data_IF_856971034080
#
_entry.id   IF_856971034080
#
_cell.length_a   1.000
_cell.length_b   1.000
_cell.length_c   1.000
_cell.angle_alpha   90.00
_cell.angle_beta   90.00
_cell.angle_gamma   90.00
#
_symmetry.space_group_name_H-M   'P 1'
#
loop_
_entity.id
_entity.type
_entity.pdbx_description
1 polymer ?
#
# COMPACT_ATOMS: atom_id res chain seq x y z
N UNK A 1 47.41 -18.01 -32.29
CA UNK A 1 46.35 -18.08 -30.84
C UNK A 1 46.17 -17.26 -30.69
N UNK A 2 46.33 -16.34 -30.60
CA UNK A 2 45.87 -14.42 -30.90
C UNK A 2 45.04 -14.21 -31.16
N UNK A 3 44.47 -14.95 -32.68
CA UNK A 3 43.70 -14.76 -33.46
C UNK A 3 41.91 -14.90 -33.36
N UNK A 4 42.26 -16.30 -32.78
CA UNK A 4 40.63 -17.19 -32.30
C UNK A 4 39.82 -16.22 -30.75
N UNK A 5 41.09 -15.45 -29.75
CA UNK A 5 40.52 -14.63 -28.90
C UNK A 5 39.54 -13.79 -29.29
N UNK A 6 40.29 -12.80 -30.60
CA UNK A 6 39.05 -11.78 -31.71
C UNK A 6 38.33 -12.12 -31.52
N UNK A 7 38.15 -12.73 -32.59
CA UNK A 7 36.77 -13.61 -33.21
C UNK A 7 35.84 -13.76 -32.12
N UNK A 8 36.33 -14.70 -31.08
CA UNK A 8 35.10 -15.35 -30.47
C UNK A 8 34.58 -13.93 -29.21
N UNK A 9 35.67 -12.83 -29.00
CA UNK A 9 35.22 -11.54 -28.51
C UNK A 9 34.16 -10.88 -29.55
N UNK A 10 34.30 -10.92 -30.95
CA UNK A 10 33.49 -10.09 -31.81
C UNK A 10 32.08 -10.73 -31.55
N UNK A 11 31.89 -11.96 -32.34
CA UNK A 11 30.92 -12.96 -32.18
C UNK A 11 30.29 -12.75 -30.55
N UNK A 12 30.66 -12.28 -29.29
CA UNK A 12 30.03 -12.59 -28.27
C UNK A 12 29.28 -10.85 -28.07
N UNK A 13 30.39 -10.21 -28.95
CA UNK A 13 29.82 -8.59 -28.70
C UNK A 13 28.44 -8.23 -30.05
N UNK A 14 28.53 -9.11 -30.80
CA UNK A 14 27.68 -9.19 -31.76
C UNK A 14 26.19 -9.63 -31.40
N UNK A 15 26.35 -10.43 -30.48
CA UNK A 15 24.88 -11.51 -29.70
C UNK A 15 24.63 -10.56 -28.74
N UNK A 16 25.21 -9.56 -28.22
CA UNK A 16 24.62 -8.56 -27.10
C UNK A 16 23.86 -7.35 -27.82
N UNK A 17 24.34 -6.86 -29.03
CA UNK A 17 23.92 -6.49 -29.87
C UNK A 17 22.76 -6.36 -30.55
N UNK A 18 22.64 -7.41 -30.78
CA UNK A 18 21.34 -8.33 -31.33
C UNK A 18 19.95 -8.68 -30.87
N UNK A 19 20.28 -8.89 -29.28
CA UNK A 19 19.86 -8.52 -28.23
C UNK A 19 19.71 -7.39 -27.96
N UNK A 20 20.22 -6.53 -27.60
CA UNK A 20 20.31 -5.28 -27.74
C UNK A 20 19.01 -4.36 -28.22
N UNK A 21 19.04 -5.17 -29.79
CA UNK A 21 17.84 -4.24 -31.06
C UNK A 21 16.92 -4.79 -30.79
N UNK A 22 17.01 -6.48 -30.41
CA UNK A 22 15.36 -7.08 -30.24
C UNK A 22 14.67 -6.37 -29.14
N UNK A 23 15.63 -6.19 -27.83
CA UNK A 23 15.11 -5.22 -26.38
C UNK A 23 14.45 -3.97 -27.09
N UNK A 24 15.33 -3.11 -27.95
CA UNK A 24 14.57 -1.72 -28.46
C UNK A 24 13.27 -2.13 -29.23
N UNK A 25 13.34 -3.15 -29.75
CA UNK A 25 12.22 -3.48 -30.64
C UNK A 25 11.26 -3.81 -29.84
N UNK A 26 11.35 -4.77 -29.24
CA UNK A 26 10.17 -4.77 -27.91
C UNK A 26 9.82 -3.56 -27.04
N UNK A 27 10.82 -2.49 -26.68
CA UNK A 27 10.10 -1.24 -26.26
C UNK A 27 9.93 -0.56 -26.96
N UNK A 28 10.04 -0.95 -28.40
CA UNK A 28 8.75 -0.10 -29.35
C UNK A 28 7.67 -0.15 -29.59
N UNK A 29 7.26 -1.42 -28.81
CA UNK A 29 5.87 -2.20 -29.13
C UNK A 29 4.91 -1.31 -28.16
N UNK A 30 5.33 -1.09 -26.78
CA UNK A 30 4.87 -0.69 -25.84
C UNK A 30 4.77 0.72 -25.12
N UNK A 31 5.83 1.62 -25.45
CA UNK A 31 5.52 3.23 -24.72
C UNK A 31 5.74 4.41 -25.73
N UNK A 32 5.25 4.23 -27.07
CA UNK A 32 5.91 5.02 -27.92
C UNK A 32 6.60 6.71 -27.34
N UNK A 33 6.32 7.35 -26.43
CA UNK A 33 6.66 8.52 -26.06
C UNK A 33 8.06 8.45 -25.42
N UNK A 34 8.46 7.31 -24.72
CA UNK A 34 9.66 7.17 -23.90
C UNK A 34 10.61 6.78 -24.87
N UNK A 35 10.54 6.08 -26.24
CA UNK A 35 11.90 5.75 -26.95
C UNK A 35 12.41 7.31 -27.85
N UNK A 36 11.52 8.66 -28.24
CA UNK A 36 11.72 9.52 -28.51
C UNK A 36 12.85 10.30 -27.99
N UNK A 37 12.75 9.98 -26.53
CA UNK A 37 13.81 10.71 -25.64
C UNK A 37 15.16 9.85 -25.90
N UNK A 38 15.10 8.46 -25.92
CA UNK A 38 16.84 7.80 -26.35
C UNK A 38 17.04 8.11 -27.75
N UNK A 39 16.05 8.12 -29.00
CA UNK A 39 16.48 8.60 -29.65
C UNK A 39 17.49 9.74 -30.37
N UNK A 40 16.79 10.97 -29.41
CA UNK A 40 17.30 12.16 -29.79
C UNK A 40 18.56 12.31 -28.62
N UNK A 41 18.80 11.10 -27.77
CA UNK A 41 20.45 11.52 -27.17
C UNK A 41 21.28 10.48 -28.06
N UNK A 42 20.95 9.43 -28.85
CA UNK A 42 21.96 8.53 -29.72
C UNK A 42 21.83 9.62 -30.80
N UNK A 43 20.78 10.38 -31.69
CA UNK A 43 21.24 12.12 -32.64
C UNK A 43 22.07 12.77 -32.20
N UNK A 44 22.18 12.88 -30.48
CA UNK A 44 22.96 13.82 -30.36
C UNK A 44 24.36 13.32 -29.98
N UNK A 45 24.12 12.42 -29.60
CA UNK A 45 25.93 11.79 -29.29
C UNK A 45 26.50 10.97 -30.66
N UNK A 46 25.53 10.77 -31.33
CA UNK A 46 26.60 9.95 -32.27
C UNK A 46 27.22 10.58 -33.21
N UNK A 47 28.11 10.39 -33.98
CA UNK A 47 29.15 11.05 -34.81
C UNK A 47 29.99 12.40 -34.34
N UNK A 48 29.60 12.91 -32.90
CA UNK A 48 30.50 13.98 -32.39
C UNK A 48 32.16 13.29 -31.71
N UNK A 49 33.01 14.17 -31.53
CA UNK A 49 34.01 14.21 -30.98
C UNK A 49 33.80 14.52 -29.12
N UNK A 50 34.48 14.59 -28.35
CA UNK A 50 34.86 15.15 -27.00
C UNK A 50 34.54 16.60 -26.85
N UNK A 51 35.23 17.48 -27.68
CA UNK A 51 35.65 18.60 -27.71
C UNK A 51 33.91 19.17 -28.71
N UNK A 52 33.19 18.44 -29.46
CA UNK A 52 31.94 19.14 -29.75
C UNK A 52 30.82 19.38 -29.02
N UNK A 53 30.66 18.13 -28.30
CA UNK A 53 29.95 18.16 -27.12
C UNK A 53 30.29 19.15 -25.85
N UNK A 54 31.57 19.26 -25.78
CA UNK A 54 32.07 20.27 -24.45
C UNK A 54 31.75 21.70 -24.26
N UNK A 55 31.83 21.84 -26.08
CA UNK A 55 31.62 23.48 -27.11
C UNK A 55 29.63 23.60 -26.42
N UNK A 56 28.97 22.27 -26.90
CA UNK A 56 27.82 22.75 -26.75
C UNK A 56 26.97 22.40 -25.68
N UNK A 57 27.78 22.11 -24.18
CA UNK A 57 27.04 21.94 -23.14
C UNK A 57 28.30 22.84 -22.32
N UNK A 58 26.66 23.01 -21.08
CA UNK A 58 27.18 24.03 -20.01
C UNK A 58 28.28 23.63 -19.14
N UNK A 59 29.51 24.16 -18.72
CA UNK A 59 30.21 23.11 -17.23
C UNK A 59 29.50 23.20 -16.44
N UNK A 60 29.89 21.94 -15.35
CA UNK A 60 29.62 22.04 -14.37
C UNK A 60 30.53 21.50 -13.34
N UNK A 61 30.84 21.77 -12.03
CA UNK A 61 32.02 21.12 -11.25
C UNK A 61 33.53 21.33 -12.16
N UNK A 62 33.54 22.75 -12.35
CA UNK A 62 34.78 23.28 -12.82
C UNK A 62 35.30 22.37 -14.43
N UNK A 63 34.24 22.36 -15.05
CA UNK A 63 34.47 21.43 -16.45
C UNK A 63 34.38 19.65 -15.95
N UNK A 64 34.59 19.26 -15.41
CA UNK A 64 34.57 17.72 -14.82
C UNK A 64 33.16 17.12 -15.32
N UNK A 65 32.56 18.28 -15.16
CA UNK A 65 30.53 17.52 -15.93
C UNK A 65 30.34 19.13 -16.55
N UNK A 66 29.58 18.47 -18.01
CA UNK A 66 28.83 19.38 -18.61
C UNK A 66 27.57 18.95 -18.89
N UNK A 67 26.71 20.31 -18.52
CA UNK A 67 25.33 20.14 -18.33
C UNK A 67 24.79 20.84 -19.87
N UNK A 68 23.94 20.12 -20.77
CA UNK A 68 22.66 20.51 -21.55
C UNK A 68 21.27 20.14 -21.51
N UNK A 69 20.57 21.21 -21.04
CA UNK A 69 18.92 21.29 -20.90
C UNK A 69 18.05 20.64 -22.25
N UNK A 70 17.49 19.64 -21.94
CA UNK A 70 16.86 19.29 -22.93
C UNK A 70 14.86 19.57 -22.94
N UNK A 71 14.82 19.11 -22.04
CA UNK A 71 12.97 19.43 -21.25
C UNK A 71 13.56 20.56 -20.07
N UNK A 72 13.81 21.39 -19.87
CA UNK A 72 13.03 22.48 -18.61
C UNK A 72 12.01 21.69 -17.77
N UNK A 73 12.53 21.49 -16.45
CA UNK A 73 11.56 21.03 -15.51
C UNK A 73 11.13 22.06 -14.24
N UNK A 74 10.63 21.47 -13.63
CA UNK A 74 9.89 22.78 -13.16
C UNK A 74 9.93 22.96 -11.09
N UNK A 75 9.71 23.91 -10.18
CA UNK A 75 10.02 23.84 -9.29
C UNK A 75 11.29 23.83 -8.60
N UNK A 76 11.90 23.17 -7.42
CA UNK A 76 13.12 23.85 -7.27
C UNK A 76 14.11 22.44 -7.22
N UNK A 77 15.56 22.81 -7.48
CA UNK A 77 16.55 21.91 -7.39
C UNK A 77 16.67 20.55 -6.55
N UNK A 78 16.90 19.72 -6.84
CA UNK A 78 16.83 18.07 -5.82
C UNK A 78 17.78 19.08 -4.85
N UNK A 79 17.10 18.89 -3.51
CA UNK A 79 17.87 19.03 -2.12
C UNK A 79 18.32 18.05 -1.82
N UNK A 80 19.89 18.08 -0.80
CA UNK A 80 21.32 16.91 -0.41
C UNK A 80 19.45 15.85 -0.10
N UNK A 81 20.19 14.39 0.13
CA UNK A 81 19.82 13.57 0.80
C UNK A 81 18.65 13.24 0.14
N UNK A 82 17.72 13.69 -0.94
CA UNK A 82 16.72 13.60 -1.60
C UNK A 82 16.70 12.30 -2.06
N UNK A 83 15.15 11.50 -1.94
CA UNK A 83 14.80 10.52 -2.89
C UNK A 83 14.10 10.68 -3.99
N UNK A 84 14.97 10.27 -4.99
CA UNK A 84 15.02 10.57 -6.96
C UNK A 84 14.29 9.15 -7.19
N UNK A 85 13.44 9.78 -8.02
CA UNK A 85 13.17 8.67 -9.39
C UNK A 85 13.34 8.97 -10.61
N UNK A 86 14.03 8.68 -11.40
CA UNK A 86 14.38 9.03 -12.66
C UNK A 86 15.07 7.86 -13.78
N UNK A 87 14.50 8.16 -15.04
CA UNK A 87 15.14 7.32 -16.06
C UNK A 87 16.64 7.68 -16.65
N UNK A 88 17.55 6.57 -17.26
CA UNK A 88 18.93 7.16 -17.82
C UNK A 88 19.00 6.22 -18.68
N UNK A 89 19.66 6.38 -19.60
CA UNK A 89 20.88 5.65 -21.09
C UNK A 89 22.02 6.10 -20.68
N UNK A 90 23.09 5.57 -20.80
CA UNK A 90 24.48 5.86 -20.71
C UNK A 90 25.12 5.14 -21.42
N UNK A 91 26.20 6.09 -22.03
CA UNK A 91 26.58 5.67 -23.39
C UNK A 91 28.34 6.21 -22.94
N UNK A 92 29.13 5.11 -23.46
CA UNK A 92 30.78 5.56 -23.14
C UNK A 92 31.59 5.30 -24.84
N UNK A 93 32.52 6.47 -24.33
CA UNK A 93 33.65 6.74 -25.22
C UNK A 93 34.07 5.56 -25.45
N UNK A 94 34.49 5.48 -26.62
CA UNK A 94 35.50 3.71 -26.63
C UNK A 94 36.20 4.79 -27.51
N UNK A 95 37.92 4.48 -28.07
CA UNK A 95 39.09 5.20 -28.50
C UNK A 95 38.63 6.04 -29.48
N UNK A 96 37.99 7.42 -28.92
CA UNK A 96 37.97 8.54 -29.45
C UNK A 96 36.51 8.51 -30.54
N UNK A 97 35.94 7.41 -30.26
CA UNK A 97 34.33 7.09 -31.52
C UNK A 97 33.21 6.49 -30.19
N UNK A 98 32.32 7.05 -30.55
CA UNK A 98 30.87 6.89 -29.81
C UNK A 98 30.09 5.47 -30.52
N UNK A 99 30.37 4.87 -29.20
CA UNK A 99 29.39 3.58 -29.32
C UNK A 99 27.83 4.07 -29.82
N UNK A 100 27.12 3.78 -30.53
CA UNK A 100 26.00 4.15 -30.50
C UNK A 100 24.29 3.74 -29.68
N UNK A 101 25.20 2.37 -28.88
CA UNK A 101 24.01 1.69 -28.34
C UNK A 101 24.57 2.06 -26.00
N UNK A 102 23.47 2.74 -25.58
CA UNK A 102 23.81 2.58 -24.29
C UNK A 102 24.54 1.45 -23.50
N UNK A 103 25.28 1.45 -23.15
CA UNK A 103 25.77 0.38 -22.74
C UNK A 103 24.99 -0.28 -21.03
N UNK A 104 24.43 1.17 -20.77
CA UNK A 104 23.59 1.05 -19.14
C UNK A 104 22.56 1.84 -20.03
N UNK A 105 21.14 1.54 -19.43
CA UNK A 105 19.45 1.79 -20.04
C UNK A 105 18.73 1.28 -19.07
N UNK A 106 17.90 2.29 -18.06
CA UNK A 106 16.43 1.69 -17.67
C UNK A 106 15.12 1.58 -18.42
N UNK A 107 16.04 2.71 -19.95
CA UNK A 107 14.13 2.32 -20.58
C UNK A 107 14.17 0.77 -21.14
N UNK A 108 15.43 0.01 -21.27
CA UNK A 108 15.53 -1.01 -21.41
C UNK A 108 14.92 -2.28 -20.38
N UNK A 109 15.01 -1.83 -19.24
CA UNK A 109 14.58 -2.42 -17.99
C UNK A 109 13.03 -2.18 -18.21
N UNK A 110 13.02 -1.45 -18.65
CA UNK A 110 11.30 -0.72 -18.26
C UNK A 110 11.12 -0.24 -17.18
N UNK A 111 11.77 0.19 -15.78
CA UNK A 111 11.69 0.18 -14.65
C UNK A 111 12.75 1.41 -14.37
N UNK A 112 12.02 2.91 -13.97
CA UNK A 112 13.08 4.15 -13.47
C UNK A 112 13.73 3.72 -12.08
N UNK A 113 14.88 3.77 -11.99
CA UNK A 113 15.56 4.00 -11.01
C UNK A 113 15.01 4.79 -10.05
N UNK A 114 15.38 4.37 -8.58
CA UNK A 114 14.63 5.25 -7.36
C UNK A 114 15.92 4.64 -6.58
N UNK A 115 16.71 6.05 -6.08
CA UNK A 115 18.06 5.87 -5.13
C UNK A 115 17.89 7.18 -4.40
N UNK A 116 18.43 7.26 -3.48
CA UNK A 116 18.68 8.66 -1.93
C UNK A 116 20.21 9.26 -2.71
N UNK A 117 20.16 10.49 -3.16
CA UNK A 117 21.67 10.92 -3.59
C UNK A 117 22.15 11.02 -2.14
N UNK A 118 23.58 11.33 -2.45
CA UNK A 118 24.86 11.46 -1.72
C UNK A 118 24.68 10.37 -0.39
N UNK A 119 24.40 9.38 -0.61
CA UNK A 119 24.12 7.94 -0.18
C UNK A 119 25.89 7.46 -0.48
N UNK A 120 26.43 7.69 -1.03
CA UNK A 120 27.66 7.05 -1.87
C UNK A 120 27.74 5.89 -2.55
N UNK A 121 26.45 5.24 -2.50
CA UNK A 121 26.06 4.04 -3.93
C UNK A 121 25.54 4.38 -4.95
N UNK A 122 26.47 5.87 -5.33
CA UNK A 122 25.99 6.22 -7.11
C UNK A 122 27.36 6.73 -7.52
N UNK A 123 27.02 6.39 -8.97
CA UNK A 123 28.15 7.36 -9.78
C UNK A 123 27.69 8.93 -8.92
N UNK A 124 29.63 9.02 -8.95
CA UNK A 124 29.60 10.54 -8.03
C UNK A 124 28.93 11.43 -9.16
N UNK A 125 29.52 11.50 -10.17
CA UNK A 125 29.05 12.32 -11.73
C UNK A 125 27.49 12.44 -11.32
N UNK A 126 26.67 11.54 -11.64
CA UNK A 126 25.14 11.26 -11.87
C UNK A 126 24.44 11.86 -10.24
N UNK A 127 25.28 11.37 -8.96
CA UNK A 127 24.72 12.35 -7.91
C UNK A 127 24.90 13.97 -8.15
N UNK A 128 25.90 14.59 -8.84
CA UNK A 128 26.21 15.71 -9.06
C UNK A 128 25.32 16.34 -10.47
N UNK A 129 24.80 15.34 -11.43
CA UNK A 129 24.19 15.43 -12.24
C UNK A 129 22.56 15.64 -11.83
N UNK A 130 22.05 14.84 -11.01
CA UNK A 130 20.89 15.09 -10.28
C UNK A 130 20.65 16.16 -9.66
N UNK A 131 21.98 16.53 -8.65
CA UNK A 131 21.35 17.09 -7.41
C UNK A 131 21.37 18.82 -8.51
N UNK A 132 21.53 19.43 -9.74
CA UNK A 132 21.33 20.31 -10.67
C UNK A 132 19.78 20.58 -11.52
N UNK A 133 18.86 19.11 -11.33
CA UNK A 133 17.82 19.36 -11.80
C UNK A 133 17.03 19.20 -11.22
N UNK A 134 15.60 19.85 -11.96
CA UNK A 134 14.46 19.82 -11.13
C UNK A 134 13.52 19.04 -12.14
N UNK A 135 12.43 19.30 -10.89
CA UNK A 135 11.17 18.11 -11.60
C UNK A 135 10.68 17.97 -13.17
N UNK A 136 10.31 16.88 -13.15
CA UNK A 136 10.30 16.51 -14.72
C UNK A 136 11.27 17.10 -16.10
N UNK A 137 12.11 17.14 -15.45
CA UNK A 137 13.78 17.98 -16.29
C UNK A 137 14.29 16.91 -16.74
N UNK A 138 14.96 17.12 -18.39
CA UNK A 138 15.52 16.10 -19.10
C UNK A 138 16.43 16.77 -19.56
N UNK A 139 18.05 16.21 -18.90
CA UNK A 139 19.33 16.56 -19.50
C UNK A 139 20.29 16.05 -19.82
N UNK A 140 21.33 15.97 -20.90
CA UNK A 140 22.03 15.59 -21.29
C UNK A 140 23.21 15.97 -20.17
N UNK A 141 24.22 15.48 -19.81
CA UNK A 141 25.70 15.11 -19.03
C UNK A 141 26.57 14.58 -19.99
N UNK A 142 27.65 14.83 -19.61
CA UNK A 142 29.23 14.34 -20.02
C UNK A 142 29.61 14.38 -18.86
N UNK A 143 30.38 13.36 -18.39
CA UNK A 143 30.93 13.38 -17.13
C UNK A 143 32.51 12.32 -17.42
N UNK A 144 33.92 13.12 -16.65
CA UNK A 144 34.73 13.02 -16.59
C UNK A 144 34.81 11.58 -16.14
N UNK A 145 35.89 11.16 -16.11
CA UNK A 145 36.24 9.66 -15.74
C UNK A 145 36.24 9.42 -14.16
N UNK A 146 37.00 10.85 -13.28
CA UNK A 146 37.12 10.78 -11.96
C UNK A 146 36.03 10.65 -11.51
N UNK A 147 34.96 11.15 -12.15
CA UNK A 147 33.20 11.18 -11.61
C UNK A 147 32.46 10.34 -12.03
N UNK A 148 33.10 9.10 -12.68
CA UNK A 148 32.60 7.95 -13.38
C UNK A 148 33.28 6.97 -12.91
N UNK A 149 34.29 5.94 -13.66
CA UNK A 149 34.39 4.66 -13.51
C UNK A 149 35.86 4.84 -13.21
N UNK A 150 36.82 5.67 -13.46
CA UNK A 150 38.17 6.57 -13.35
C UNK A 150 39.08 6.05 -14.17
N UNK A 151 40.65 5.40 -13.37
CA UNK A 151 41.72 4.70 -14.30
C UNK A 151 41.49 3.39 -14.57
N UNK A 152 40.76 2.92 -13.92
CA UNK A 152 40.42 1.07 -13.56
C UNK A 152 39.13 0.85 -14.95
N UNK A 153 38.23 2.08 -15.02
CA UNK A 153 37.10 1.64 -15.88
C UNK A 153 36.02 0.61 -14.74
N UNK A 154 35.27 -0.22 -15.97
CA UNK A 154 35.14 -1.69 -15.94
C UNK A 154 35.21 -2.40 -17.08
N UNK A 155 36.18 -2.87 -17.73
CA UNK A 155 36.43 -4.10 -18.82
C UNK A 155 35.82 -5.08 -18.44
N UNK A 156 35.11 -5.88 -19.88
CA UNK A 156 35.71 -5.17 -21.27
C UNK A 156 34.58 -3.89 -21.75
N UNK A 157 33.18 -3.59 -20.78
CA UNK A 157 32.25 -3.25 -20.68
C UNK A 157 32.28 -1.42 -21.19
N UNK A 158 33.44 -1.01 -19.82
CA UNK A 158 34.04 0.78 -19.97
C UNK A 158 35.33 0.48 -19.72
N UNK A 159 35.84 1.20 -20.61
CA UNK A 159 37.61 1.21 -20.83
C UNK A 159 37.41 2.05 -19.75
N UNK A 160 39.51 1.91 -19.30
CA UNK A 160 39.85 2.90 -18.31
C UNK A 160 40.05 4.10 -18.73
N UNK A 161 39.45 5.36 -17.99
CA UNK A 161 39.80 6.80 -17.98
C UNK A 161 38.61 7.09 -19.09
N UNK A 162 37.43 6.28 -19.69
CA UNK A 162 35.92 6.60 -20.26
C UNK A 162 35.28 8.19 -19.60
N UNK A 163 35.26 8.68 -21.04
CA UNK A 163 34.09 9.56 -20.26
C UNK A 163 32.57 8.86 -20.51
N UNK A 164 31.78 9.70 -19.83
CA UNK A 164 30.35 8.90 -19.52
C UNK A 164 29.11 9.96 -20.46
N UNK A 165 28.81 9.60 -21.28
CA UNK A 165 27.89 10.43 -21.95
C UNK A 165 26.16 9.97 -20.99
N UNK A 166 25.65 10.71 -20.70
CA UNK A 166 24.13 10.27 -19.60
C UNK A 166 22.63 11.12 -19.88
N UNK A 167 22.37 10.47 -20.70
CA UNK A 167 20.89 10.85 -20.53
C UNK A 167 20.26 10.69 -19.24
N UNK A 168 19.67 11.79 -18.46
CA UNK A 168 18.90 11.70 -17.33
C UNK A 168 17.85 12.25 -18.01
N UNK A 169 16.35 11.52 -16.99
CA UNK A 169 14.90 12.23 -17.46
C UNK A 169 14.44 12.10 -15.75
N UNK A 170 14.58 12.94 -15.27
CA UNK A 170 14.41 13.12 -13.76
C UNK A 170 12.87 13.00 -13.34
N UNK A 171 11.86 12.24 -13.63
CA UNK A 171 10.66 11.84 -12.95
C UNK A 171 10.18 12.70 -11.94
N UNK A 172 11.13 12.74 -10.28
CA UNK A 172 10.18 13.19 -9.96
C UNK A 172 11.93 13.22 -8.31
N UNK A 173 11.61 14.05 -7.31
CA UNK A 173 12.13 13.96 -6.34
C UNK A 173 11.68 13.90 -5.27
N UNK A 174 11.94 13.77 -3.65
CA UNK A 174 11.35 13.81 -2.97
C UNK A 174 11.86 14.13 -1.77
N UNK A 175 12.23 15.05 -0.68
CA UNK A 175 13.07 15.30 0.23
C UNK A 175 12.33 13.99 1.65
N UNK A 176 13.79 14.07 2.05
CA UNK A 176 13.68 12.79 3.06
C UNK A 176 14.45 13.07 4.34
N UNK A 177 15.10 14.39 3.71
CA UNK A 177 16.28 15.09 4.84
C UNK A 177 15.56 16.01 6.03
N UNK A 178 15.00 17.06 5.48
CA UNK A 178 13.94 18.23 5.94
C UNK A 178 13.50 17.75 7.50
N UNK A 179 12.69 16.16 7.20
CA UNK A 179 12.28 15.29 8.71
C UNK A 179 13.74 15.19 10.22
N UNK A 180 14.23 14.86 9.15
CA UNK A 180 15.85 14.16 9.83
C UNK A 180 16.34 15.80 10.81
N UNK A 181 16.47 16.54 9.94
CA UNK A 181 17.18 17.76 10.05
C UNK A 181 16.42 18.33 11.41
N UNK A 182 14.83 18.80 11.20
CA UNK A 182 14.31 19.34 12.22
C UNK A 182 14.32 18.25 13.16
N UNK A 183 13.95 16.99 13.13
CA UNK A 183 14.30 16.36 14.34
C UNK A 183 15.39 16.35 15.58
N UNK A 184 16.52 16.79 14.68
CA UNK A 184 18.01 17.27 15.35
C UNK A 184 18.09 18.63 16.05
N UNK A 185 16.87 19.64 15.72
CA UNK A 185 16.43 20.77 16.48
C UNK A 185 16.64 20.48 17.40
N UNK A 186 17.04 21.37 18.82
CA UNK A 186 16.69 21.77 19.98
C UNK A 186 15.56 22.49 20.34
N UNK A 187 14.29 21.93 21.43
CA UNK A 187 13.31 22.45 21.64
C UNK A 187 13.30 24.00 21.34
N UNK A 188 14.19 24.86 21.68
CA UNK A 188 14.26 26.65 21.91
C UNK A 188 14.24 26.57 20.21
N UNK A 189 15.30 25.80 19.03
CA UNK A 189 15.41 26.32 18.07
C UNK A 189 14.12 25.67 16.93
N UNK A 190 13.36 24.99 17.14
CA UNK A 190 12.12 24.69 16.59
C UNK A 190 11.22 25.48 17.52
N UNK A 191 11.10 26.52 18.85
CA UNK A 191 10.00 27.50 18.99
C UNK A 191 10.36 28.34 18.16
N UNK A 192 11.96 29.09 17.99
CA UNK A 192 12.32 30.11 16.91
C UNK A 192 12.50 29.42 15.81
N UNK A 193 12.39 28.82 15.11
CA UNK A 193 12.09 28.55 13.93
C UNK A 193 11.17 28.80 12.70
N UNK A 194 11.03 29.25 11.80
CA UNK A 194 9.50 29.86 10.79
C UNK A 194 8.63 28.71 10.74
N UNK A 195 7.52 29.00 10.50
CA UNK A 195 6.36 27.76 9.69
C UNK A 195 6.95 26.97 8.36
N UNK A 196 7.55 27.57 7.59
CA UNK A 196 8.19 27.47 6.56
C UNK A 196 9.23 26.26 6.59
N UNK A 197 10.12 26.02 7.89
CA UNK A 197 10.59 25.19 8.32
C UNK A 197 10.35 23.65 8.66
N UNK A 198 9.14 24.28 9.42
CA UNK A 198 8.35 23.32 10.06
C UNK A 198 7.21 22.08 9.00
N UNK A 199 7.05 23.42 8.52
CA UNK A 199 6.44 22.64 6.72
C UNK A 199 7.16 21.82 6.40
N UNK A 200 8.38 22.65 6.02
CA UNK A 200 8.98 21.34 5.15
C UNK A 200 9.30 19.80 5.14
N UNK A 201 9.41 20.42 6.78
CA UNK A 201 9.66 19.03 7.65
C UNK A 201 8.39 18.03 7.68
N UNK A 202 7.31 18.91 7.89
CA UNK A 202 5.92 17.87 8.03
C UNK A 202 5.86 17.14 6.28
N UNK A 203 6.23 18.07 5.44
CA UNK A 203 6.06 17.52 3.48
C UNK A 203 6.78 16.55 3.67
N UNK A 204 7.90 16.58 4.52
CA UNK A 204 9.02 15.85 4.28
C UNK A 204 8.62 14.10 4.94
N UNK A 205 7.93 14.19 6.27
CA UNK A 205 7.45 13.11 6.81
C UNK A 205 5.99 12.71 6.10
N UNK A 206 5.69 13.49 5.50
CA UNK A 206 4.25 13.03 4.49
C UNK A 206 4.37 11.87 3.13
N UNK A 207 5.58 12.40 2.48
CA UNK A 207 6.30 11.71 1.29
C UNK A 207 7.49 10.21 1.66
N UNK A 208 7.55 10.96 2.77
CA UNK A 208 8.07 9.09 3.72
C UNK A 208 7.47 8.49 4.09
N UNK A 209 6.01 8.71 4.03
CA UNK A 209 4.89 7.98 4.46
C UNK A 209 4.09 7.09 3.35
N UNK A 210 4.35 8.28 2.10
CA UNK A 210 3.64 7.88 1.26
C UNK A 210 4.13 6.90 0.21
N UNK A 211 6.02 7.11 0.50
CA UNK A 211 6.98 6.24 -0.16
C UNK A 211 6.84 4.57 1.02
N UNK A 212 6.44 4.98 1.96
CA UNK A 212 6.49 3.55 2.72
C UNK A 212 4.88 2.73 2.28
N UNK A 213 3.81 3.46 2.27
CA UNK A 213 2.57 2.80 2.20
C UNK A 213 2.85 2.04 0.50
N UNK A 214 3.29 3.09 -0.78
CA UNK A 214 4.36 2.09 -1.90
C UNK A 214 4.76 0.98 -1.77
N UNK A 215 5.35 0.75 -1.06
CA UNK A 215 5.97 -0.57 -0.60
C UNK A 215 5.32 -1.75 0.13
N UNK A 216 4.05 -1.17 0.50
CA UNK A 216 3.08 -2.07 1.96
C UNK A 216 3.45 -1.91 2.96
N UNK A 217 3.81 -1.27 3.45
CA UNK A 217 4.58 -0.81 5.15
C UNK A 217 3.45 0.21 5.22
N UNK A 218 2.27 0.05 5.48
CA UNK A 218 1.78 1.10 6.03
C UNK A 218 1.29 1.33 7.76
N UNK A 219 2.13 0.05 8.34
CA UNK A 219 2.20 0.54 9.89
C UNK A 219 3.59 1.48 9.79
N UNK A 220 4.46 2.04 9.05
CA UNK A 220 5.66 2.82 8.89
C UNK A 220 4.69 4.22 8.79
N UNK A 221 3.97 4.08 7.42
CA UNK A 221 3.08 5.33 7.28
C UNK A 221 2.51 5.80 8.22
N UNK A 222 2.07 4.62 9.11
CA UNK A 222 0.73 5.42 10.10
C UNK A 222 1.67 6.19 10.90
N UNK A 223 2.88 5.86 11.40
CA UNK A 223 4.05 6.14 12.43
C UNK A 223 4.62 7.54 12.10
N UNK A 224 4.77 7.89 10.78
CA UNK A 224 5.46 8.83 9.95
C UNK A 224 4.17 10.08 10.28
N UNK A 225 3.22 9.56 10.20
CA UNK A 225 2.15 10.57 9.89
C UNK A 225 1.37 11.13 11.30
N UNK A 226 1.53 10.10 12.47
CA UNK A 226 1.79 10.53 13.49
C UNK A 226 2.85 11.41 13.86
N UNK A 227 3.75 10.97 14.08
CA UNK A 227 5.02 12.04 13.81
C UNK A 227 4.66 13.38 13.50
N UNK A 228 4.49 13.58 11.96
CA UNK A 228 3.87 15.02 11.61
C UNK A 228 3.05 15.50 11.97
N UNK A 229 1.73 14.97 12.84
CA UNK A 229 0.46 15.25 13.45
C UNK A 229 1.13 15.86 14.41
N UNK A 230 2.16 15.24 15.89
CA UNK A 230 2.46 15.84 16.58
C UNK A 230 3.45 17.11 17.03
N UNK A 231 4.16 17.09 15.54
CA UNK A 231 4.78 18.94 15.66
C UNK A 231 4.05 19.52 14.89
N UNK A 232 2.39 19.65 14.34
CA UNK A 232 1.85 20.38 14.29
C UNK A 232 1.08 20.49 15.47
N UNK A 233 0.48 19.92 16.29
CA UNK A 233 -0.47 20.04 17.45
C UNK A 233 0.94 21.25 18.49
N UNK A 234 2.15 20.88 18.37
CA UNK A 234 3.26 21.28 19.50
C UNK A 234 3.36 22.63 18.82
N UNK A 235 3.06 23.14 17.73
CA UNK A 235 3.18 24.41 17.18
C UNK A 235 2.64 25.29 18.37
N UNK A 236 3.22 26.68 18.45
CA UNK A 236 2.98 27.87 19.26
C UNK A 236 2.15 28.86 17.70
N UNK A 237 0.93 28.86 18.01
CA UNK A 237 0.95 29.93 17.06
C UNK A 237 0.96 31.69 17.28
N UNK A 238 1.28 32.58 16.86
CA UNK A 238 1.79 33.62 16.83
C UNK A 238 0.98 34.75 15.77
N UNK A 239 0.41 34.35 15.14
CA UNK A 239 -0.57 35.24 13.94
C UNK A 239 -2.02 34.01 13.51
N UNK A 240 -2.85 34.80 13.37
CA UNK A 240 -4.05 34.67 12.65
C UNK A 240 -4.29 33.43 11.08
N UNK A 241 -2.96 34.26 10.46
CA UNK A 241 -2.72 34.03 8.88
C UNK A 241 -2.14 33.07 9.49
N UNK A 242 -0.76 32.57 10.40
CA UNK A 242 -0.32 31.47 10.33
C UNK A 242 -1.13 30.67 11.11
N UNK A 243 -2.19 30.27 12.01
CA UNK A 243 -3.00 29.46 12.30
C UNK A 243 -3.93 29.22 11.02
N UNK A 244 -4.32 29.89 10.53
CA UNK A 244 -5.60 29.30 9.26
C UNK A 244 -4.36 28.56 8.20
N UNK A 245 -2.86 28.69 7.52
CA UNK A 245 -1.91 27.79 6.76
C UNK A 245 -1.35 26.67 7.72
N UNK A 246 -1.29 26.79 8.87
CA UNK A 246 -1.30 25.18 9.82
C UNK A 246 -2.45 24.19 9.78
N UNK A 247 -3.83 25.22 10.05
CA UNK A 247 -5.41 24.67 9.86
C UNK A 247 -5.10 23.61 8.22
N UNK A 248 -4.70 24.21 8.02
CA UNK A 248 -5.07 23.84 6.33
C UNK A 248 -4.04 22.52 5.76
N UNK A 249 -2.81 22.77 6.61
CA UNK A 249 -1.59 21.46 6.77
C UNK A 249 -2.26 20.52 7.77
N UNK A 250 -2.42 20.56 8.39
CA UNK A 250 -2.80 19.73 9.71
C UNK A 250 -3.98 19.10 9.21
N UNK A 251 -5.26 19.54 8.86
CA UNK A 251 -6.38 19.08 8.08
C UNK A 251 -6.08 17.99 6.98
N UNK A 252 -4.94 18.39 5.89
CA UNK A 252 -4.15 17.22 5.14
C UNK A 252 -3.63 16.37 5.86
N UNK A 253 -2.68 16.33 6.71
CA UNK A 253 -1.82 15.36 7.33
C UNK A 253 -3.26 14.39 8.19
N UNK A 254 -3.49 14.86 9.36
CA UNK A 254 -4.75 14.48 10.02
C UNK A 254 -5.81 13.64 8.98
N UNK A 255 -6.17 14.23 7.82
CA UNK A 255 -7.08 13.03 7.03
C UNK A 255 -6.26 11.73 6.59
N UNK A 256 -5.15 12.20 5.48
CA UNK A 256 -4.36 10.98 5.35
C UNK A 256 -4.66 10.32 6.96
N UNK A 257 -3.89 10.49 7.83
CA UNK A 257 -3.41 9.56 8.57
C UNK A 257 -4.78 8.63 9.17
N UNK A 258 -6.18 9.07 9.61
CA UNK A 258 -7.41 8.71 10.10
C UNK A 258 -7.66 7.56 8.46
N UNK A 259 -7.88 8.19 7.46
CA UNK A 259 -7.68 7.21 6.13
C UNK A 259 -7.32 6.31 6.38
N UNK A 260 -6.15 5.68 6.61
CA UNK A 260 -5.06 4.55 6.64
C UNK A 260 -5.54 3.75 8.51
N UNK A 261 -5.50 4.58 9.18
CA UNK A 261 -6.08 3.98 10.16
C UNK A 261 -6.90 2.85 10.34
N UNK A 262 -8.33 3.37 9.26
CA UNK A 262 -9.89 2.88 8.61
C UNK A 262 -9.39 1.40 8.44
N UNK A 263 -8.31 1.79 7.11
CA UNK A 263 -8.15 0.86 6.44
C UNK A 263 -6.97 -0.43 6.53
N UNK A 264 -6.09 -0.17 7.73
CA UNK A 264 -5.81 -1.14 9.07
C UNK A 264 -6.26 -1.84 9.56
N UNK A 265 -7.45 -1.28 9.96
CA UNK A 265 -8.73 -2.74 10.12
C UNK A 265 -8.37 -3.19 11.80
N UNK A 266 -8.48 -2.23 12.66
CA UNK A 266 -8.89 -2.70 14.37
C UNK A 266 -9.33 -1.80 15.03
N UNK A 267 -9.92 -2.66 16.46
CA UNK A 267 -10.51 -1.42 17.23
C UNK A 267 -9.84 -0.29 17.86
N UNK A 268 -8.36 -0.53 18.04
CA UNK A 268 -7.70 0.44 18.54
C UNK A 268 -7.48 1.79 16.88
N UNK A 269 -7.24 0.88 15.98
CA UNK A 269 -7.17 2.06 15.24
C UNK A 269 -8.25 3.01 14.45
N UNK A 270 -9.52 2.23 14.87
CA UNK A 270 -11.28 3.04 14.78
C UNK A 270 -10.91 3.73 15.97
N UNK A 271 -10.74 3.90 17.02
CA UNK A 271 -10.73 4.62 18.35
C UNK A 271 -10.03 5.69 17.83
N UNK A 272 -8.41 5.61 17.36
CA UNK A 272 -7.30 6.55 17.32
C UNK A 272 -8.04 7.53 16.04
N UNK A 273 -8.50 7.00 15.11
CA UNK A 273 -8.86 7.51 13.67
C UNK A 273 -10.15 8.30 14.08
N UNK A 274 -11.28 8.08 15.40
CA UNK A 274 -12.24 8.91 15.73
C UNK A 274 -11.39 10.00 16.44
N UNK A 275 -10.29 9.90 17.38
CA UNK A 275 -9.61 11.13 18.40
C UNK A 275 -9.20 12.28 16.81
N UNK A 276 -8.34 11.73 16.09
CA UNK A 276 -7.57 12.37 14.98
C UNK A 276 -8.91 13.33 14.16
N UNK A 277 -9.89 12.54 14.01
CA UNK A 277 -11.04 13.33 13.25
C UNK A 277 -11.77 14.55 13.88
N UNK A 278 -12.36 14.21 15.09
CA UNK A 278 -12.86 14.97 16.26
C UNK A 278 -11.68 16.40 16.21
N UNK A 279 -10.66 15.99 16.22
CA UNK A 279 -9.43 16.98 16.41
C UNK A 279 -9.84 17.65 14.91
N UNK A 280 -9.43 17.30 13.99
CA UNK A 280 -9.66 17.61 12.52
C UNK A 280 -10.95 18.65 12.49
N UNK A 281 -12.12 18.21 12.99
CA UNK A 281 -13.36 18.87 13.25
C UNK A 281 -13.35 20.44 13.76
N UNK A 282 -12.21 20.65 14.73
CA UNK A 282 -11.68 21.74 15.38
C UNK A 282 -10.83 22.39 14.70
N UNK A 283 -10.61 22.29 13.57
CA UNK A 283 -9.46 23.05 12.86
C UNK A 283 -10.81 24.34 12.21
N UNK A 284 -10.25 25.95 12.10
CA UNK A 284 -10.23 26.09 11.41
C UNK A 284 -10.48 26.71 9.76
N UNK A 285 -11.22 26.91 8.99
CA UNK A 285 -11.11 26.84 7.62
C UNK A 285 -11.26 25.65 7.25
N UNK A 286 -11.47 24.89 7.36
CA UNK A 286 -12.08 22.97 6.98
C UNK A 286 -12.60 23.34 5.62
N UNK A 287 -11.97 22.95 4.28
CA UNK A 287 -12.48 22.84 3.06
C UNK A 287 -13.75 21.79 3.24
N UNK A 288 -14.37 22.10 2.13
CA UNK A 288 -15.98 21.02 1.98
C UNK A 288 -15.56 19.47 1.81
N UNK A 289 -14.14 19.14 1.02
CA UNK A 289 -13.15 17.65 0.75
C UNK A 289 -13.59 17.29 1.82
N UNK A 290 -12.39 17.71 2.71
CA UNK A 290 -11.62 17.65 4.22
C UNK A 290 -13.09 17.44 5.27
N UNK A 291 -14.39 18.27 5.87
CA UNK A 291 -15.19 17.98 5.98
C UNK A 291 -16.20 16.61 6.08
N UNK A 292 -16.46 16.62 4.76
CA UNK A 292 -17.14 15.31 3.90
C UNK A 292 -16.60 14.09 4.06
N UNK A 293 -15.15 14.16 4.73
CA UNK A 293 -14.31 12.85 4.26
C UNK A 293 -14.68 12.50 5.90
N UNK A 294 -14.35 13.53 6.91
CA UNK A 294 -14.20 13.86 8.59
C UNK A 294 -15.59 12.98 8.95
N UNK A 295 -17.11 13.63 8.11
CA UNK A 295 -18.06 12.65 8.27
C UNK A 295 -18.54 11.43 8.27
N UNK A 296 -18.12 10.95 6.33
CA UNK A 296 -17.83 9.92 6.04
C UNK A 296 -17.49 8.90 7.14
N UNK A 297 -15.72 9.12 7.23
CA UNK A 297 -15.20 8.16 8.20
C UNK A 297 -15.80 8.26 9.86
N UNK A 298 -16.52 9.27 10.07
CA UNK A 298 -16.65 9.27 11.44
C UNK A 298 -17.99 8.17 11.35
N UNK A 299 -18.78 8.53 10.64
CA UNK A 299 -19.83 7.64 9.86
C UNK A 299 -19.74 6.38 10.11
N UNK A 300 -19.09 6.17 9.53
CA UNK A 300 -18.78 4.77 8.87
C UNK A 300 -18.04 3.58 9.90
N UNK A 301 -17.27 4.86 10.80
CA UNK A 301 -16.69 3.98 11.82
C UNK A 301 -17.72 3.57 13.09
N UNK A 302 -18.69 4.37 13.34
CA UNK A 302 -19.61 4.80 14.40
C UNK A 302 -20.50 3.27 13.95
N UNK A 303 -20.67 3.36 12.52
CA UNK A 303 -21.37 1.68 12.20
C UNK A 303 -20.78 0.81 12.77
N UNK A 304 -19.82 0.60 12.43
CA UNK A 304 -18.41 -0.78 13.11
C UNK A 304 -19.04 -1.00 14.45
N UNK A 305 -18.76 0.45 15.42
CA UNK A 305 -19.07 0.13 16.92
C UNK A 305 -20.73 0.13 16.92
N UNK A 306 -22.21 -0.12 16.11
CA UNK A 306 -23.02 -0.34 16.53
C UNK A 306 -23.94 0.82 16.96
N UNK A 307 -23.08 2.25 16.42
CA UNK A 307 -23.79 3.35 17.25
C UNK A 307 -24.64 3.77 15.82
N UNK A 308 -26.05 3.58 15.39
CA UNK A 308 -26.52 3.19 14.39
C UNK A 308 -27.07 4.53 13.83
N UNK A 309 -27.11 5.39 15.09
CA UNK A 309 -28.05 6.70 15.28
C UNK A 309 -27.41 7.60 14.79
N UNK A 310 -25.98 7.59 15.41
CA UNK A 310 -25.42 8.76 15.09
C UNK A 310 -24.12 8.42 13.75
N UNK A 311 -23.91 7.32 13.40
CA UNK A 311 -24.09 6.77 12.23
C UNK A 311 -24.14 7.27 11.14
N UNK A 312 -25.46 7.45 11.35
CA UNK A 312 -27.18 7.78 9.89
C UNK A 312 -26.87 9.60 9.99
N UNK A 313 -26.54 9.92 11.18
CA UNK A 313 -26.56 11.82 11.10
C UNK A 313 -25.45 12.02 10.72
N UNK A 314 -24.31 11.34 10.75
CA UNK A 314 -23.00 12.11 10.00
C UNK A 314 -22.93 11.28 8.57
N UNK A 315 -23.63 10.57 8.11
CA UNK A 315 -23.05 10.04 6.78
C UNK A 315 -24.49 11.15 5.88
N UNK A 316 -25.51 11.19 7.11
CA UNK A 316 -26.24 12.01 6.10
C UNK A 316 -25.72 13.52 5.80
N UNK A 317 -24.98 14.33 7.18
CA UNK A 317 -24.45 15.34 7.10
C UNK A 317 -23.54 15.39 5.82
N UNK A 318 -22.58 14.23 5.49
CA UNK A 318 -21.51 14.12 4.61
C UNK A 318 -22.19 13.92 3.21
N UNK A 319 -23.81 13.64 3.01
CA UNK A 319 -24.40 13.36 1.70
C UNK A 319 -24.81 14.51 1.31
N UNK A 320 -25.05 15.63 2.22
CA UNK A 320 -25.68 16.92 2.23
C UNK A 320 -24.20 17.73 1.44
N UNK A 321 -22.91 17.63 1.90
CA UNK A 321 -22.20 18.37 1.42
C UNK A 321 -21.72 18.31 -0.11
N UNK A 322 -21.70 16.58 -0.71
CA UNK A 322 -21.00 15.94 -1.12
C UNK A 322 -22.69 14.94 -2.19
N UNK A 323 -23.51 16.04 -2.46
CA UNK A 323 -24.77 15.34 -3.34
C UNK A 323 -24.08 14.17 -4.43
N UNK A 324 -24.93 13.21 -3.93
CA UNK A 324 -24.66 11.69 -5.39
C UNK A 324 -23.18 11.62 -5.50
N UNK A 325 -22.26 11.27 -4.34
CA UNK A 325 -21.49 11.19 -3.57
C UNK A 325 -21.69 9.25 -3.67
N UNK A 326 -21.24 8.26 -4.83
CA UNK A 326 -21.63 6.99 -4.72
C UNK A 326 -20.96 6.45 -3.37
N UNK A 327 -19.77 6.53 -3.05
CA UNK A 327 -19.12 5.74 -1.54
C UNK A 327 -20.20 6.45 -0.75
N UNK A 328 -20.77 7.27 -0.24
CA UNK A 328 -21.35 7.85 0.55
C UNK A 328 -22.88 7.26 0.46
N UNK A 329 -23.58 7.07 -0.84
CA UNK A 329 -24.83 6.41 -0.72
C UNK A 329 -24.56 4.90 -0.66
N UNK A 330 -23.79 4.39 -0.64
CA UNK A 330 -23.21 2.81 -0.69
C UNK A 330 -22.92 2.31 1.04
N UNK A 331 -22.33 3.30 1.58
CA UNK A 331 -22.34 3.14 2.76
C UNK A 331 -23.75 3.67 3.61
N UNK A 332 -24.63 4.15 3.31
CA UNK A 332 -25.61 4.72 3.99
C UNK A 332 -26.48 3.32 3.65
N UNK A 333 -26.74 2.71 2.38
CA UNK A 333 -27.51 1.29 2.48
C UNK A 333 -26.99 0.26 3.40
N UNK A 334 -25.57 0.12 3.38
CA UNK A 334 -24.77 -1.13 4.01
C UNK A 334 -25.25 -0.43 5.41
N UNK A 335 -25.51 0.50 6.15
CA UNK A 335 -25.79 1.31 7.49
C UNK A 335 -27.29 0.23 7.58
N UNK A 336 -27.87 0.81 6.73
CA UNK A 336 -29.66 0.35 6.36
C UNK A 336 -29.99 -1.10 6.99
N UNK A 337 -28.69 -1.77 5.80
CA UNK A 337 -28.61 -3.55 6.33
C UNK A 337 -28.62 -3.90 7.38
N UNK A 338 -27.17 -3.44 8.19
CA UNK A 338 -27.06 -3.45 9.39
C UNK A 338 -27.95 -2.96 10.37
N UNK A 339 -28.17 -2.28 10.40
CA UNK A 339 -29.55 -1.86 11.74
C UNK A 339 -30.43 -2.75 11.36
N UNK A 340 -31.10 -2.86 10.49
CA UNK A 340 -32.37 -4.00 10.11
C UNK A 340 -32.44 -5.10 10.58
N UNK A 341 -30.75 -5.76 10.17
CA UNK A 341 -30.38 -7.10 10.85
C UNK A 341 -30.19 -6.67 12.18
N UNK A 342 -29.69 -5.69 13.15
CA UNK A 342 -29.58 -5.77 14.46
C UNK A 342 -30.80 -5.51 15.02
N UNK A 343 -32.09 -4.56 14.63
CA UNK A 343 -33.45 -4.57 14.81
C UNK A 343 -33.84 -6.23 14.70
N UNK A 344 -33.88 -6.93 13.45
CA UNK A 344 -34.33 -8.34 13.39
C UNK A 344 -33.51 -9.46 14.48
N UNK A 345 -32.68 -9.25 15.16
CA UNK A 345 -31.96 -9.91 16.06
C UNK A 345 -32.65 -9.42 17.66
N UNK A 346 -32.64 -8.47 17.66
CA UNK A 346 -33.48 -7.50 19.25
C UNK A 346 -34.95 -8.26 19.02
N UNK A 347 -36.00 -8.11 17.99
CA UNK A 347 -37.33 -8.51 17.98
C UNK A 347 -37.25 -10.12 18.39
N UNK A 348 -36.20 -10.50 17.83
CA UNK A 348 -35.89 -12.37 17.83
C UNK A 348 -35.98 -12.55 19.74
N UNK A 349 -34.96 -12.12 20.01
CA UNK A 349 -34.39 -11.70 21.41
C UNK A 349 -35.43 -11.86 22.23
N UNK A 350 -36.23 -10.52 22.22
CA UNK A 350 -38.04 -9.86 22.73
C UNK A 350 -38.81 -11.09 22.55
N UNK A 351 -38.67 -11.61 21.39
CA UNK A 351 -39.89 -12.56 21.26
C UNK A 351 -39.48 -13.66 22.41
N UNK A 352 -38.02 -14.32 22.39
CA UNK A 352 -37.76 -15.25 23.31
C UNK A 352 -37.94 -15.12 24.74
N UNK A 353 -37.97 -14.08 25.22
CA UNK A 353 -38.03 -13.37 26.41
C UNK A 353 -38.99 -13.48 26.77
N UNK A 354 -40.00 -12.78 26.11
CA UNK A 354 -41.69 -12.83 26.41
C UNK A 354 -41.91 -14.04 26.81
N UNK A 355 -41.71 -14.91 25.56
CA UNK A 355 -41.83 -16.38 26.24
C UNK A 355 -41.70 -17.00 27.01
N UNK A 356 -40.19 -16.96 27.81
CA UNK A 356 -39.70 -17.55 29.05
C UNK A 356 -40.66 -16.63 29.83
N UNK A 357 -41.20 -15.52 29.71
CA UNK A 357 -41.22 -14.80 31.09
C UNK A 357 -42.95 -14.66 31.28
N UNK A 358 -43.68 -14.98 30.48
CA UNK A 358 -44.95 -15.56 30.42
C UNK A 358 -45.74 -16.76 31.05
N UNK A 359 -44.62 -17.70 30.95
CA UNK A 359 -44.45 -19.04 31.25
C UNK A 359 -45.84 -19.77 31.04
N UNK A 360 -46.09 -19.55 29.74
CA UNK A 360 -46.58 -19.99 28.72
C UNK A 360 -45.28 -20.92 28.33
N UNK A 361 -44.67 -22.23 28.31
CA UNK A 361 -43.99 -23.17 27.94
C UNK A 361 -44.10 -22.84 26.47
N UNK A 362 -42.62 -22.51 25.94
CA UNK A 362 -42.51 -22.33 24.84
C UNK A 362 -43.18 -24.07 23.99
N UNK A 363 -43.71 -23.34 23.29
CA UNK A 363 -44.79 -24.92 22.39
C UNK A 363 -43.74 -24.89 21.59
N UNK A 364 -42.69 -26.60 22.13
CA UNK A 364 -42.18 -27.30 21.86
C UNK A 364 -43.52 -27.97 20.44
N UNK A 365 -43.22 -27.68 19.08
CA UNK A 365 -43.67 -28.62 18.13
C UNK A 365 -43.67 -29.44 18.51
N UNK A 366 -45.26 -29.99 19.02
CA UNK A 366 -45.35 -31.38 19.12
C UNK A 366 -44.45 -32.13 19.02
N UNK A 367 -43.44 -32.85 19.36
CA UNK A 367 -42.45 -33.43 19.49
C UNK A 367 -43.05 -34.99 18.37
N UNK A 368 -42.82 -35.13 16.91
CA UNK A 368 -42.93 -36.39 16.12
C UNK A 368 -43.17 -37.47 16.83
N UNK A 369 -43.49 -38.37 16.92
CA UNK A 369 -43.93 -39.45 17.45
C UNK A 369 -41.97 -39.71 17.64
N UNK A 370 -41.10 -40.09 16.24
CA UNK A 370 -40.03 -39.95 16.11
C UNK A 370 -38.71 -39.16 16.54
N UNK A 371 -39.13 -37.62 17.32
CA UNK A 371 -38.46 -37.17 17.59
C UNK A 371 -37.88 -37.83 19.31
N UNK A 372 -39.78 -38.27 19.94
CA UNK A 372 -39.92 -38.83 21.28
C UNK A 372 -38.75 -40.21 21.71
N UNK A 373 -38.85 -40.67 20.31
CA UNK A 373 -37.98 -41.99 20.42
C UNK A 373 -36.74 -41.73 20.18
N UNK A 374 -36.02 -40.72 19.48
CA UNK A 374 -34.84 -40.40 19.37
C UNK A 374 -34.24 -40.07 20.81
N UNK A 375 -35.13 -38.94 21.00
CA UNK A 375 -34.67 -38.53 22.72
C UNK A 375 -34.22 -40.00 23.87
N UNK A 376 -35.64 -40.53 23.57
CA UNK A 376 -35.34 -41.95 24.68
C UNK A 376 -33.84 -42.92 24.38
N UNK A 377 -33.91 -43.08 22.93
CA UNK A 377 -32.80 -43.95 22.85
C UNK A 377 -31.50 -42.97 23.26
N UNK A 378 -30.95 -41.45 23.26
CA UNK A 378 -29.87 -40.88 23.53
C UNK A 378 -30.11 -40.69 25.02
N UNK A 379 -30.69 -40.75 25.46
CA UNK A 379 -30.93 -40.33 27.10
C UNK A 379 -31.11 -42.18 27.93
N UNK A 380 -31.09 -43.16 27.01
CA UNK A 380 -30.69 -44.61 27.59
C UNK A 380 -29.14 -44.80 27.14
N UNK A 381 -28.27 -44.22 26.38
CA UNK A 381 -27.20 -44.28 26.06
C UNK A 381 -26.77 -43.36 26.66
N UNK A 382 -27.21 -42.75 27.80
CA UNK A 382 -26.35 -42.18 28.99
C UNK A 382 -25.75 -40.56 28.29
N UNK A 383 -26.45 -39.70 27.43
CA UNK A 383 -26.77 -38.54 26.95
C UNK A 383 -27.47 -38.06 27.42
N UNK A 384 -26.42 -36.97 28.30
CA UNK A 384 -27.43 -36.04 28.97
C UNK A 384 -27.80 -34.78 27.70
N UNK A 385 -29.11 -34.47 27.42
CA UNK A 385 -29.07 -33.19 27.03
C UNK A 385 -29.30 -31.85 27.70
N UNK A 386 -29.33 -31.68 28.82
CA UNK A 386 -29.51 -30.47 29.37
C UNK A 386 -28.52 -29.81 29.26
N UNK A 387 -28.49 -28.32 28.97
CA UNK A 387 -27.42 -27.71 28.67
C UNK A 387 -26.79 -27.14 27.25
N UNK A 388 -27.27 -28.21 26.43
CA UNK A 388 -26.44 -28.57 24.95
C UNK A 388 -27.29 -28.12 23.73
N UNK A 389 -26.43 -27.40 23.18
CA UNK A 389 -27.35 -27.05 21.86
C UNK A 389 -27.61 -28.31 20.63
N UNK A 390 -27.89 -29.06 21.06
CA UNK A 390 -28.44 -30.49 20.49
C UNK A 390 -29.36 -30.22 19.18
N UNK A 391 -30.21 -29.26 19.16
CA UNK A 391 -31.33 -29.18 18.29
C UNK A 391 -30.69 -28.14 16.92
N UNK A 392 -29.64 -27.64 16.92
CA UNK A 392 -28.71 -26.83 16.30
C UNK A 392 -28.33 -27.76 15.16
N UNK A 393 -27.91 -29.10 16.34
CA UNK A 393 -26.80 -29.86 15.30
C UNK A 393 -28.00 -31.15 14.99
N UNK A 394 -29.10 -31.70 15.44
CA UNK A 394 -29.96 -32.11 14.78
C UNK A 394 -30.48 -31.67 13.65
N UNK A 395 -30.91 -30.66 13.81
CA UNK A 395 -31.42 -30.07 12.35
C UNK A 395 -29.91 -29.92 10.84
N UNK A 396 -28.59 -29.87 11.13
CA UNK A 396 -27.64 -30.03 10.52
C UNK A 396 -27.61 -31.25 10.34
N UNK A 397 -27.76 -32.46 10.74
CA UNK A 397 -27.12 -33.27 10.54
C UNK A 397 -28.56 -34.16 9.79
N UNK A 398 -29.51 -33.64 10.07
CA UNK A 398 -31.20 -33.93 9.02
C UNK A 398 -31.17 -33.90 7.68
N UNK A 399 -30.71 -32.20 7.66
CA UNK A 399 -30.98 -31.62 6.62
C UNK A 399 -29.31 -32.19 5.24
N UNK A 400 -28.02 -32.69 6.22
CA UNK A 400 -27.24 -33.71 5.30
C UNK A 400 -27.96 -35.13 5.25
N UNK A 401 -28.50 -35.79 5.79
CA UNK A 401 -29.12 -37.17 5.64
C UNK A 401 -30.28 -37.25 4.25
N UNK A 402 -31.22 -35.56 3.90
CA UNK A 402 -31.97 -35.68 3.22
C UNK A 402 -31.46 -35.12 2.08
N UNK A 403 -29.58 -34.48 2.18
CA UNK A 403 -29.26 -33.76 0.68
C UNK A 403 -28.36 -35.03 0.05
N UNK A 404 -29.23 -35.47 -0.65
CA UNK A 404 -28.64 -36.37 -2.07
C UNK A 404 -27.54 -36.12 -2.54
N UNK A 405 -26.59 -34.84 -2.91
CA UNK A 405 -25.12 -34.20 -3.74
C UNK A 405 -24.07 -34.14 -2.47
N UNK A 406 -24.46 -34.49 -1.23
CA UNK A 406 -23.65 -34.52 0.22
C UNK A 406 -23.30 -35.47 0.81
N UNK A 407 -21.87 -36.10 1.04
CA UNK A 407 -21.28 -37.26 1.38
C UNK A 407 -20.88 -37.32 2.80
N UNK A 408 -20.38 -36.18 3.07
CA UNK A 408 -19.68 -35.57 4.24
C UNK A 408 -20.20 -34.43 4.68
N UNK A 409 -20.58 -34.46 6.16
CA UNK A 409 -20.28 -33.16 6.73
C UNK A 409 -19.58 -33.19 8.13
N UNK A 410 -18.59 -31.41 8.02
CA UNK A 410 -17.80 -31.43 8.61
C UNK A 410 -18.33 -30.38 10.03
N UNK A 411 -18.33 -30.92 11.21
CA UNK A 411 -18.97 -29.79 12.40
C UNK A 411 -17.84 -28.67 12.18
N UNK A 412 -18.63 -27.09 12.85
CA UNK A 412 -17.16 -26.56 12.57
C UNK A 412 -16.62 -26.13 14.01
N UNK A 413 -15.28 -25.45 13.71
CA UNK A 413 -14.45 -25.65 14.89
C UNK A 413 -15.24 -24.59 16.15
N UNK A 414 -16.11 -24.04 16.05
CA UNK A 414 -16.25 -23.31 17.06
C UNK A 414 -17.42 -23.38 18.37
N UNK A 415 -17.53 -24.99 17.77
CA UNK A 415 -17.86 -25.99 18.79
C UNK A 415 -16.80 -26.52 19.42
N UNK A 416 -15.84 -26.39 20.37
CA UNK A 416 -14.93 -27.06 21.45
C UNK A 416 -16.51 -28.25 22.18
N UNK A 417 -16.40 -29.09 21.17
CA UNK A 417 -17.27 -29.94 21.52
C UNK A 417 -16.49 -30.57 22.52
N UNK A 418 -17.56 -30.45 23.95
CA UNK A 418 -17.26 -31.08 25.24
C UNK A 418 -17.72 -32.59 24.90
N UNK A 419 -17.58 -33.21 26.19
CA UNK A 419 -17.09 -34.74 25.94
C UNK A 419 -18.84 -35.30 25.48
N UNK A 420 -19.73 -35.05 26.07
CA UNK A 420 -21.05 -34.52 26.24
C UNK A 420 -21.56 -34.37 24.89
N UNK A 421 -20.98 -33.18 23.89
CA UNK A 421 -21.42 -33.36 22.50
C UNK A 421 -21.37 -34.59 21.36
N UNK A 422 -19.74 -34.79 22.17
CA UNK A 422 -19.15 -35.72 21.12
C UNK A 422 -19.60 -37.31 21.43
N UNK A 423 -20.52 -37.16 22.78
CA UNK A 423 -21.13 -38.73 22.94
C UNK A 423 -23.06 -38.47 21.87
N UNK A 424 -23.46 -37.16 21.96
CA UNK A 424 -24.43 -37.15 21.28
C UNK A 424 -24.80 -36.92 19.66
N UNK A 425 -23.74 -37.07 19.12
CA UNK A 425 -23.16 -36.34 17.82
C UNK A 425 -22.94 -37.82 17.45
N UNK A 426 -21.99 -38.93 18.70
CA UNK A 426 -21.72 -40.14 17.78
C UNK A 426 -22.98 -40.77 17.84
N UNK A 427 -23.70 -41.02 19.21
CA UNK A 427 -25.33 -41.81 19.64
C UNK A 427 -25.96 -41.53 18.22
N UNK A 428 -25.78 -40.05 17.95
CA UNK A 428 -27.33 -39.41 16.69
C UNK A 428 -26.44 -39.74 15.38
N UNK A 429 -25.18 -40.08 15.20
CA UNK A 429 -24.79 -40.65 13.62
C UNK A 429 -25.14 -42.57 13.76
N UNK A 430 -25.00 -43.18 14.88
CA UNK A 430 -25.33 -44.37 15.16
C UNK A 430 -27.22 -44.72 14.84
N UNK A 431 -27.91 -43.74 15.87
CA UNK A 431 -29.24 -43.33 15.20
C UNK A 431 -29.53 -43.62 13.90
N UNK A 432 -29.29 -42.99 13.02
CA UNK A 432 -29.19 -42.71 11.43
C UNK A 432 -28.34 -43.71 10.63
N UNK A 433 -27.73 -44.46 11.48
CA UNK A 433 -26.72 -45.44 10.11
C UNK A 433 -25.84 -44.65 9.19
N UNK A 434 -25.19 -43.30 10.20
CA UNK A 434 -24.21 -43.12 9.43
C UNK A 434 -22.63 -43.70 10.45
N UNK A 435 -21.49 -42.93 9.46
CA UNK A 435 -20.14 -43.23 10.44
C UNK A 435 -19.93 -41.55 10.64
N UNK A 436 -19.53 -42.17 11.71
CA UNK A 436 -18.74 -40.79 12.64
C UNK A 436 -17.01 -40.84 12.94
N UNK A 437 -16.40 -40.51 11.82
CA UNK A 437 -14.63 -40.36 12.32
C UNK A 437 -14.45 -38.80 12.49
N UNK A 438 -13.25 -39.27 13.12
CA UNK A 438 -12.45 -38.50 13.77
C UNK A 438 -11.16 -38.51 12.19
N UNK A 439 -10.82 -36.67 12.22
CA UNK A 439 -9.86 -36.49 10.96
C UNK A 439 -8.85 -36.09 12.14
N UNK A 440 -7.74 -37.22 11.50
CA UNK A 440 -6.24 -37.39 11.38
C UNK A 440 -5.63 -35.75 11.44
N UNK A 441 -5.06 -35.38 12.74
CA UNK A 441 -4.62 -34.29 13.06
C UNK A 441 -4.93 -32.58 13.48
N UNK A 442 -6.56 -32.78 13.66
CA UNK A 442 -6.86 -31.64 13.76
C UNK A 442 -8.74 -31.67 14.56
N UNK A 443 -8.49 -32.73 15.67
CA UNK A 443 -9.38 -32.84 16.35
C UNK A 443 -10.59 -32.22 15.82
N UNK A 444 -11.06 -32.89 14.77
CA UNK A 444 -12.32 -32.38 13.68
C UNK A 444 -12.58 -33.70 13.68
N UNK A 445 -14.18 -33.52 13.83
CA UNK A 445 -15.04 -34.97 13.35
C UNK A 445 -15.93 -34.61 12.53
N UNK A 446 -15.89 -35.59 11.45
CA UNK A 446 -17.00 -35.87 10.25
C UNK A 446 -17.91 -36.97 10.18
N UNK A 447 -19.16 -36.69 9.80
CA UNK A 447 -20.11 -37.42 10.03
C UNK A 447 -20.40 -37.81 7.86
N UNK A 448 -20.51 -39.16 7.91
CA UNK A 448 -19.98 -39.26 6.61
C UNK A 448 -21.30 -40.57 6.46
N UNK A 449 -21.98 -40.26 4.80
CA UNK A 449 -22.97 -41.59 4.66
C UNK A 449 -22.33 -42.73 4.27
N UNK A 450 -22.38 -44.16 5.27
CA UNK A 450 -22.11 -45.29 4.55
C UNK A 450 -22.60 -45.63 3.38
N UNK A 451 -21.41 -46.04 2.81
CA UNK A 451 -21.74 -46.47 1.10
C UNK A 451 -22.10 -48.01 1.62
N UNK A 452 -23.39 -48.07 1.40
CA UNK A 452 -23.68 -49.72 0.90
C UNK A 452 -23.02 -50.28 -0.02
#
# INVERSE_FOLDING_TARGET
MVIDGLETNLNSRAEEDENFRESLLKAKALEGGKLQSIEGAIEFFSGKDLADLQNQMNPLRNGMIYKKIIRKGSGSIVPPKALTTYHYASFCFIDGANEEDPFDSTYLRGTPFRKRIDSGRMIPGVEVALRSMKNDEQSYFLIHPDYAYGALGMPPRILPDCWIFCMIHLLRWYDCASATEYEQMTEEERAAAPWSTLRKAVESLVTAAKAAESRGDAGHAVRLLNKAKGWLLNRGMKSEEEELEISEVSAKVFRLLFIRLFKLGSEKNYKTALKTINETLHLKGLSDLALTQCYFYKGAILRIFKDFKKARYFLTEASKLRNRDEKILNELEELEKDENKEKELERAFAAKAVRGSIGIPASHPQKSVAEKDLINYLTSNGVKLEGLDWESVLEKVESFRNDGARHELILPDFMCLDMEMMKFVKNLSDYFRLSFEEVEGFQLFKIVKRKN
#
